data_IF_787439894230
#
_entry.id   IF_787439894230
#
_cell.length_a   1.000
_cell.length_b   1.000
_cell.length_c   1.000
_cell.angle_alpha   90.00
_cell.angle_beta   90.00
_cell.angle_gamma   90.00
#
_symmetry.space_group_name_H-M   'P 1'
#
loop_
_entity.id
_entity.type
_entity.pdbx_description
1 polymer ?
#
# COMPACT_ATOMS: atom_id res chain seq x y z
N UNK A 1 -28.50 28.27 -26.62
CA UNK A 1 -27.38 29.01 -27.46
C UNK A 1 -26.42 29.42 -26.53
N UNK A 2 -26.99 29.76 -24.91
CA UNK A 2 -25.47 29.73 -23.72
C UNK A 2 -24.35 28.67 -23.44
N UNK A 3 -24.89 27.90 -23.63
CA UNK A 3 -24.09 26.59 -23.62
C UNK A 3 -23.20 26.18 -24.22
N UNK A 4 -24.17 26.33 -25.59
CA UNK A 4 -22.61 25.89 -26.54
C UNK A 4 -21.47 27.16 -26.37
N UNK A 5 -21.93 28.19 -26.25
CA UNK A 5 -21.05 29.73 -26.12
C UNK A 5 -19.81 29.22 -25.04
N UNK A 6 -20.55 28.72 -24.21
CA UNK A 6 -19.33 28.36 -22.80
C UNK A 6 -18.92 27.27 -22.79
N UNK A 7 -18.87 26.02 -24.14
CA UNK A 7 -18.31 25.11 -24.26
C UNK A 7 -17.16 25.43 -25.47
N UNK A 8 -17.14 26.37 -25.78
CA UNK A 8 -15.98 27.28 -26.94
C UNK A 8 -15.35 28.00 -26.26
N UNK A 9 -16.11 28.88 -25.00
CA UNK A 9 -14.65 29.47 -24.11
C UNK A 9 -13.78 28.47 -23.25
N UNK A 10 -14.47 27.02 -22.78
CA UNK A 10 -13.73 26.18 -22.14
C UNK A 10 -12.82 25.39 -23.20
N UNK A 11 -13.58 25.35 -24.51
CA UNK A 11 -12.06 24.43 -25.17
C UNK A 11 -11.23 25.61 -25.80
N UNK A 12 -11.65 26.63 -25.71
CA UNK A 12 -10.58 27.41 -26.15
C UNK A 12 -9.45 27.95 -25.06
N UNK A 13 -10.04 28.31 -24.05
CA UNK A 13 -8.90 27.84 -22.68
C UNK A 13 -8.33 26.71 -22.41
N UNK A 14 -8.58 25.19 -23.12
CA UNK A 14 -8.23 24.23 -22.74
C UNK A 14 -6.92 24.00 -23.64
N UNK A 15 -7.28 24.62 -25.07
CA UNK A 15 -6.19 24.82 -26.56
C UNK A 15 -5.10 25.84 -25.66
N UNK A 16 -5.67 27.11 -25.13
CA UNK A 16 -3.99 27.96 -24.78
C UNK A 16 -3.17 26.90 -23.34
N UNK A 17 -4.27 26.22 -22.60
CA UNK A 17 -3.44 25.58 -21.30
C UNK A 17 -2.12 24.79 -21.92
N UNK A 18 -2.73 24.31 -22.85
CA UNK A 18 -2.27 22.98 -23.80
C UNK A 18 -1.12 23.79 -24.44
N UNK A 19 -1.26 24.74 -24.97
CA UNK A 19 -0.09 25.22 -26.23
C UNK A 19 1.32 26.06 -25.03
N UNK A 20 0.71 26.46 -23.72
CA UNK A 20 1.38 27.19 -23.08
C UNK A 20 2.51 25.76 -22.11
N UNK A 21 1.45 24.71 -21.56
CA UNK A 21 2.43 23.69 -21.36
C UNK A 21 3.54 22.85 -22.61
N UNK A 22 2.82 22.84 -23.79
CA UNK A 22 3.61 22.68 -24.87
C UNK A 22 4.97 23.43 -24.56
N UNK A 23 4.71 24.52 -24.85
CA UNK A 23 5.97 25.83 -24.99
C UNK A 23 6.66 25.45 -23.74
N UNK A 24 6.28 25.07 -22.50
CA UNK A 24 7.12 25.31 -21.68
C UNK A 24 7.84 23.39 -21.62
N UNK A 25 7.49 22.75 -21.82
CA UNK A 25 8.02 21.61 -22.00
C UNK A 25 9.22 21.37 -23.07
N UNK A 26 8.75 22.15 -24.60
CA UNK A 26 10.12 21.99 -24.96
C UNK A 26 11.48 23.32 -24.85
N UNK A 27 11.03 24.13 -23.91
CA UNK A 27 11.90 24.90 -23.35
C UNK A 27 12.65 24.48 -22.27
N UNK A 28 11.72 23.75 -21.09
CA UNK A 28 12.58 22.48 -19.94
C UNK A 28 13.03 21.20 -20.74
N UNK A 29 12.65 21.34 -21.96
CA UNK A 29 14.00 19.69 -22.42
C UNK A 29 15.15 20.19 -23.13
N UNK A 30 15.18 21.49 -23.37
CA UNK A 30 16.52 21.65 -23.42
C UNK A 30 17.45 22.17 -22.76
N UNK A 31 16.93 21.63 -21.49
CA UNK A 31 18.21 21.47 -19.99
C UNK A 31 18.11 20.60 -19.60
N UNK A 32 17.22 19.45 -20.15
CA UNK A 32 17.30 17.69 -19.23
C UNK A 32 18.67 17.28 -20.40
N UNK A 33 18.95 16.48 -19.17
CA UNK A 33 20.42 15.70 -19.69
C UNK A 33 19.94 15.03 -20.60
N UNK A 34 21.01 14.49 -21.76
CA UNK A 34 20.54 13.31 -22.87
C UNK A 34 20.41 12.18 -21.84
N UNK A 35 19.16 11.24 -22.42
CA UNK A 35 18.81 9.87 -21.95
C UNK A 35 19.92 9.18 -21.92
N UNK A 36 20.45 8.63 -21.08
CA UNK A 36 21.49 7.48 -20.57
C UNK A 36 22.64 8.25 -20.10
N UNK A 37 22.85 9.58 -19.83
CA UNK A 37 24.02 10.22 -19.70
C UNK A 37 24.39 9.73 -18.31
N UNK A 38 25.60 9.32 -17.60
CA UNK A 38 26.16 9.00 -16.51
C UNK A 38 26.40 10.06 -15.93
N UNK A 39 26.75 11.53 -16.38
CA UNK A 39 27.18 12.60 -15.88
C UNK A 39 26.42 13.46 -15.06
N UNK A 40 25.07 13.16 -15.33
CA UNK A 40 24.07 13.72 -14.24
C UNK A 40 24.00 13.56 -12.51
N UNK A 41 23.71 14.74 -12.19
CA UNK A 41 23.81 15.03 -10.82
C UNK A 41 23.52 13.91 -9.83
N UNK A 42 22.27 12.98 -10.63
CA UNK A 42 21.83 12.14 -9.89
C UNK A 42 22.28 10.54 -9.87
N UNK A 43 23.17 10.31 -10.95
CA UNK A 43 23.79 9.38 -11.20
C UNK A 43 25.38 9.75 -10.05
N UNK A 44 25.82 10.92 -10.27
CA UNK A 44 27.43 11.28 -9.43
C UNK A 44 27.42 11.55 -8.44
N UNK A 45 26.11 11.87 -7.62
CA UNK A 45 26.25 12.14 -5.94
C UNK A 45 25.10 11.34 -5.21
N UNK A 46 23.92 11.05 -5.51
CA UNK A 46 23.26 10.64 -4.61
C UNK A 46 22.97 9.10 -4.77
N UNK A 47 23.01 8.59 -5.85
CA UNK A 47 22.66 7.50 -6.21
C UNK A 47 24.42 6.57 -5.86
N UNK A 48 25.62 7.16 -6.29
CA UNK A 48 26.77 6.49 -6.18
C UNK A 48 26.91 6.64 -4.52
N UNK A 49 26.20 7.18 -3.81
CA UNK A 49 26.78 7.24 -1.94
C UNK A 49 25.60 6.28 -1.69
N UNK A 50 24.25 5.98 -2.18
CA UNK A 50 23.54 4.89 -1.63
C UNK A 50 24.11 3.45 -1.98
N UNK A 51 24.69 3.52 -3.10
CA UNK A 51 25.29 2.33 -3.39
C UNK A 51 26.45 1.80 -2.75
N UNK A 52 27.73 2.63 -2.14
CA UNK A 52 28.80 2.12 -1.87
C UNK A 52 28.54 2.40 -0.28
N UNK A 53 27.42 2.79 0.55
CA UNK A 53 27.17 2.71 1.88
C UNK A 53 26.13 2.29 2.44
N UNK A 54 24.66 2.01 1.50
CA UNK A 54 23.61 1.39 1.80
C UNK A 54 23.89 -0.05 2.95
N UNK A 55 24.42 -0.77 2.82
CA UNK A 55 24.87 -1.53 4.14
C UNK A 55 25.80 -1.62 5.09
N UNK A 56 26.76 -0.45 5.15
CA UNK A 56 27.65 0.09 5.98
C UNK A 56 26.74 0.59 6.75
N UNK A 57 25.73 1.78 6.49
CA UNK A 57 25.42 2.44 7.28
C UNK A 57 23.95 1.47 7.60
N UNK A 58 23.13 1.03 6.76
CA UNK A 58 21.72 -0.04 7.66
C UNK A 58 22.05 -1.32 7.56
N UNK A 59 23.00 -2.22 6.88
CA UNK A 59 23.10 -3.95 7.21
C UNK A 59 22.20 -4.00 6.24
N UNK A 60 21.00 -3.68 5.66
CA UNK A 60 20.22 -4.05 4.69
C UNK A 60 21.33 -4.02 3.25
N UNK A 61 21.28 -5.30 3.13
CA UNK A 61 21.64 -5.96 1.45
C UNK A 61 20.85 -5.56 0.42
N UNK A 62 19.21 -5.26 0.67
CA UNK A 62 18.64 -4.65 -0.47
C UNK A 62 18.73 -3.36 -0.10
N UNK A 63 19.38 -2.19 -1.28
CA UNK A 63 19.44 -1.51 -1.46
C UNK A 63 17.93 -0.82 -1.30
N UNK A 64 17.28 -1.28 -2.26
CA UNK A 64 15.92 -0.53 -2.53
C UNK A 64 15.04 -0.12 -1.15
N UNK A 65 15.04 -1.40 0.30
CA UNK A 65 14.78 -1.36 1.27
C UNK A 65 15.62 -0.31 1.99
N UNK A 66 17.06 -0.28 2.13
CA UNK A 66 17.58 0.43 2.82
C UNK A 66 17.01 2.37 2.43
N UNK A 67 17.02 2.61 1.11
CA UNK A 67 16.25 3.97 0.43
C UNK A 67 15.00 4.02 0.94
N UNK A 68 14.25 3.27 0.86
CA UNK A 68 13.07 2.96 1.31
C UNK A 68 12.50 3.37 2.41
N UNK A 69 12.92 2.60 3.50
CA UNK A 69 12.35 2.52 4.70
C UNK A 69 13.46 3.24 5.97
N UNK A 70 14.64 3.87 5.34
CA UNK A 70 15.70 4.89 6.62
C UNK A 70 15.90 5.80 5.72
N UNK A 71 17.28 5.97 4.41
CA UNK A 71 17.53 7.52 3.79
C UNK A 71 16.22 8.29 3.28
N UNK A 72 15.30 7.13 2.84
CA UNK A 72 14.20 8.14 2.60
C UNK A 72 12.79 7.83 3.11
N UNK A 73 12.97 7.08 4.19
CA UNK A 73 11.47 6.79 5.23
C UNK A 73 10.57 7.74 5.23
N UNK A 74 10.67 8.58 5.44
CA UNK A 74 9.71 9.91 5.14
C UNK A 74 8.85 10.01 4.07
N UNK A 75 9.76 9.61 2.88
CA UNK A 75 8.69 9.52 1.63
C UNK A 75 7.58 8.46 2.06
N UNK A 76 8.38 7.35 2.37
CA UNK A 76 7.19 6.39 2.34
C UNK A 76 6.04 6.07 3.80
N UNK A 77 6.98 6.93 4.57
CA UNK A 77 5.84 7.71 5.48
C UNK A 77 4.18 8.00 5.03
N UNK A 78 4.94 9.55 3.75
CA UNK A 78 3.53 10.24 3.08
C UNK A 78 2.71 9.23 1.98
N UNK A 79 3.56 7.85 1.97
CA UNK A 79 2.93 6.54 0.86
C UNK A 79 2.33 5.92 1.92
N UNK A 80 2.55 5.37 2.54
CA UNK A 80 1.37 4.79 3.94
C UNK A 80 0.22 5.42 4.24
N UNK A 81 0.53 6.82 4.40
CA UNK A 81 -0.61 8.01 4.65
C UNK A 81 -1.56 8.03 3.50
N UNK A 82 -0.85 8.48 2.15
CA UNK A 82 -1.86 8.22 0.90
C UNK A 82 -2.46 7.26 0.83
N UNK A 83 -1.98 5.37 0.70
CA UNK A 83 -2.92 4.21 1.03
C UNK A 83 -3.63 4.57 2.14
N UNK A 84 -3.95 4.89 3.25
CA UNK A 84 -4.71 5.00 3.81
C UNK A 84 -5.90 5.78 3.60
N UNK A 85 -5.65 7.36 3.29
CA UNK A 85 -6.83 7.77 2.93
C UNK A 85 -7.62 8.01 1.68
N UNK A 86 -6.59 6.59 0.75
CA UNK A 86 -7.24 6.56 -0.79
C UNK A 86 -8.19 5.30 0.16
N UNK A 87 -7.98 4.22 0.84
CA UNK A 87 -8.83 3.43 1.66
C UNK A 87 -10.78 4.18 2.34
N UNK A 88 -10.30 5.09 3.31
CA UNK A 88 -11.12 6.56 3.72
C UNK A 88 -11.82 6.83 2.51
N UNK A 89 -11.31 7.54 1.33
CA UNK A 89 -12.15 7.77 0.33
C UNK A 89 -12.90 7.17 0.15
N UNK A 90 -12.70 5.85 -0.74
CA UNK A 90 -13.58 4.70 -1.44
C UNK A 90 -14.46 4.50 -0.38
N UNK A 91 -14.16 4.34 0.97
CA UNK A 91 -15.48 3.84 1.57
C UNK A 91 -16.43 4.96 2.01
N UNK A 92 -15.59 5.94 2.17
CA UNK A 92 -16.74 7.15 2.32
C UNK A 92 -17.54 7.26 0.94
N UNK A 93 -17.14 7.36 0.15
CA UNK A 93 -17.98 7.13 -1.67
C UNK A 93 -18.80 6.27 -1.63
N UNK A 94 -18.54 5.18 -1.36
CA UNK A 94 -19.56 4.10 -1.45
C UNK A 94 -20.33 3.79 -0.75
N UNK A 95 -20.28 4.34 0.45
CA UNK A 95 -20.94 4.29 1.63
C UNK A 95 -22.23 5.37 1.46
N UNK A 96 -21.66 6.35 0.92
CA UNK A 96 -22.85 7.29 0.49
C UNK A 96 -23.90 7.05 -0.53
N UNK A 97 -23.55 5.66 -1.56
CA UNK A 97 -24.67 5.29 -2.09
C UNK A 97 -25.72 4.05 -1.32
N UNK A 98 -26.84 4.74 -1.57
CA UNK A 98 -28.38 4.36 -0.95
C UNK A 98 -27.77 2.57 -0.99
N UNK A 99 -28.33 1.76 0.18
CA UNK A 99 -27.93 0.35 0.59
C UNK A 99 -29.14 -0.29 -0.65
N UNK A 100 -28.19 -0.75 -1.28
CA UNK A 100 -29.23 -2.08 -2.15
C UNK A 100 -29.75 -2.81 -1.26
N UNK A 101 -31.03 -3.51 -1.25
CA UNK A 101 -31.85 -4.39 -0.95
C UNK A 101 -30.97 -5.29 -0.65
N UNK A 102 -30.33 -5.91 0.43
CA UNK A 102 -29.86 -6.80 1.25
C UNK A 102 -30.50 -8.33 0.40
N UNK A 103 -30.54 -9.09 0.09
CA UNK A 103 -30.78 -10.20 -0.70
C UNK A 103 -31.00 -11.19 1.22
N UNK A 104 -32.11 -11.87 1.38
CA UNK A 104 -32.17 -12.96 2.55
C UNK A 104 -30.95 -13.37 3.16
N UNK A 105 -30.60 -13.82 3.85
CA UNK A 105 -29.25 -15.18 4.14
C UNK A 105 -29.65 -16.23 3.85
N UNK A 106 -30.87 -16.63 3.67
CA UNK A 106 -31.17 -17.66 2.59
C UNK A 106 -31.08 -17.82 1.61
N UNK A 107 -31.16 -16.82 0.61
CA UNK A 107 -30.56 -16.88 -0.91
C UNK A 107 -28.90 -16.20 -1.06
N UNK A 108 -28.73 -15.94 0.09
CA UNK A 108 -27.10 -15.80 -0.24
C UNK A 108 -26.34 -17.36 0.19
N UNK A 109 -26.90 -18.40 1.25
CA UNK A 109 -26.23 -19.55 1.24
C UNK A 109 -27.10 -20.17 0.03
N UNK A 110 -27.88 -19.94 -0.33
CA UNK A 110 -28.56 -20.86 -1.76
C UNK A 110 -27.46 -20.93 -2.86
N UNK A 111 -27.41 -19.70 -2.85
CA UNK A 111 -26.74 -19.17 -4.25
C UNK A 111 -25.26 -20.18 -3.61
N UNK A 112 -24.81 -19.71 -2.64
CA UNK A 112 -23.28 -20.49 -2.53
C UNK A 112 -23.56 -22.10 -2.31
N UNK A 113 -24.62 -22.64 -2.42
CA UNK A 113 -24.49 -23.86 -2.45
C UNK A 113 -25.09 -24.64 -3.46
N UNK A 114 -25.39 -23.65 -4.65
CA UNK A 114 -26.35 -24.45 -6.11
C UNK A 114 -25.40 -24.23 -7.16
N UNK A 115 -23.88 -23.34 -6.66
CA UNK A 115 -22.71 -23.55 -7.92
C UNK A 115 -22.29 -24.95 -7.47
N UNK A 116 -21.99 -26.05 -8.41
CA UNK A 116 -22.21 -27.39 -8.17
C UNK A 116 -20.56 -27.96 -8.25
N UNK A 117 -19.94 -27.51 -9.25
CA UNK A 117 -19.06 -28.17 -9.24
C UNK A 117 -17.38 -27.80 -9.67
N UNK A 118 -17.50 -26.04 -10.17
CA UNK A 118 -16.38 -25.44 -9.83
C UNK A 118 -15.77 -25.02 -8.44
N UNK A 119 -16.94 -24.97 -7.25
CA UNK A 119 -16.99 -24.10 -6.14
C UNK A 119 -16.43 -25.44 -5.39
N UNK A 120 -16.19 -26.57 -5.58
CA UNK A 120 -15.69 -27.34 -4.72
C UNK A 120 -14.25 -27.71 -5.45
N UNK A 121 -13.53 -27.94 -6.23
CA UNK A 121 -12.47 -27.22 -6.39
C UNK A 121 -11.77 -26.39 -6.32
N UNK A 122 -12.41 -25.15 -6.46
CA UNK A 122 -12.06 -24.18 -5.99
C UNK A 122 -11.63 -24.11 -4.26
N UNK A 123 -12.64 -24.73 -3.91
CA UNK A 123 -12.58 -24.51 -2.46
C UNK A 123 -11.65 -25.32 -1.78
N UNK A 124 -10.96 -26.41 -2.57
CA UNK A 124 -9.95 -27.41 -2.26
C UNK A 124 -8.75 -26.91 -2.38
N UNK A 125 -8.68 -26.15 -3.65
CA UNK A 125 -7.54 -25.33 -4.12
C UNK A 125 -6.79 -23.86 -3.04
N UNK A 126 -8.13 -23.35 -2.77
CA UNK A 126 -7.69 -22.23 -1.60
C UNK A 126 -7.85 -22.64 -0.52
N UNK A 127 -7.64 -23.75 0.13
CA UNK A 127 -7.77 -24.43 1.39
C UNK A 127 -5.77 -24.68 1.13
N UNK A 128 -5.31 -24.88 0.51
CA UNK A 128 -4.02 -25.37 -0.28
C UNK A 128 -3.48 -24.04 -0.07
N UNK A 129 -3.57 -22.95 -0.95
CA UNK A 129 -3.28 -21.80 -1.68
C UNK A 129 -3.33 -20.73 -0.30
N UNK A 130 -4.34 -20.63 0.02
CA UNK A 130 -4.36 -19.62 1.37
C UNK A 130 -3.11 -19.55 2.37
N UNK A 131 -2.85 -20.83 2.61
CA UNK A 131 -1.94 -21.04 3.93
C UNK A 131 -0.34 -20.59 3.53
N UNK A 132 -0.15 -21.21 1.89
CA UNK A 132 1.25 -21.24 1.28
C UNK A 132 1.12 -19.65 1.16
N UNK A 133 0.24 -19.06 0.69
CA UNK A 133 0.75 -17.40 1.00
C UNK A 133 0.96 -16.65 1.65
N UNK A 134 0.01 -16.95 2.69
CA UNK A 134 0.32 -16.36 4.32
C UNK A 134 1.68 -16.83 4.94
N UNK A 135 2.38 -17.78 4.34
CA UNK A 135 3.33 -18.24 5.27
C UNK A 135 4.39 -17.35 3.99
N UNK A 136 4.10 -17.41 2.68
CA UNK A 136 5.02 -16.58 1.42
C UNK A 136 5.00 -15.26 2.05
N UNK A 137 3.99 -14.75 2.39
CA UNK A 137 3.42 -13.24 2.42
C UNK A 137 4.52 -12.52 4.09
N UNK A 138 4.81 -13.75 4.99
CA UNK A 138 5.65 -13.56 5.99
C UNK A 138 7.66 -13.96 5.73
N UNK A 139 7.05 -14.71 4.86
CA UNK A 139 8.63 -14.86 4.20
C UNK A 139 9.05 -13.54 3.36
N UNK A 140 8.30 -12.87 2.51
CA UNK A 140 8.47 -11.49 1.48
C UNK A 140 9.11 -10.50 2.95
N UNK A 141 7.95 -10.00 4.15
CA UNK A 141 8.08 -9.42 4.64
C UNK A 141 9.51 -9.48 5.71
N UNK A 142 10.03 -10.33 6.14
CA UNK A 142 11.40 -10.62 6.87
C UNK A 142 12.48 -10.95 5.96
N UNK A 143 12.37 -11.06 4.40
CA UNK A 143 13.48 -11.09 3.46
C UNK A 143 13.30 -9.60 2.75
N UNK A 144 12.78 -8.73 3.36
CA UNK A 144 13.26 -7.50 2.19
C UNK A 144 14.23 -7.01 2.70
N UNK A 145 14.74 -6.83 3.84
CA UNK A 145 16.11 -6.67 4.25
C UNK A 145 17.15 -7.19 3.19
N UNK A 146 17.33 -8.43 2.66
CA UNK A 146 17.71 -9.45 1.76
C UNK A 146 17.23 -9.28 0.41
N UNK A 147 16.78 -9.67 0.14
CA UNK A 147 16.27 -10.07 -0.98
C UNK A 147 14.80 -8.48 -1.77
N UNK A 148 14.32 -9.17 -2.94
CA UNK A 148 13.29 -8.47 -3.26
C UNK A 148 11.97 -9.41 -2.12
N UNK A 149 11.39 -7.94 -1.36
CA UNK A 149 10.48 -7.70 -0.33
C UNK A 149 10.18 -6.56 0.14
N UNK A 150 9.55 -6.70 1.15
CA UNK A 150 9.01 -5.68 2.29
C UNK A 150 7.58 -5.64 2.22
N UNK A 151 7.04 -4.49 3.49
CA UNK A 151 6.00 -4.22 3.75
C UNK A 151 4.68 -4.10 2.77
N UNK A 152 5.29 -3.30 1.72
CA UNK A 152 3.85 -3.64 0.72
C UNK A 152 3.78 -5.22 -0.04
N UNK A 153 4.35 -5.54 -0.35
CA UNK A 153 4.00 -6.76 -1.09
C UNK A 153 3.76 -7.53 -0.17
N UNK A 154 4.22 -7.90 1.18
CA UNK A 154 3.84 -8.58 2.37
C UNK A 154 2.28 -7.98 2.44
N UNK A 155 1.89 -7.24 2.63
CA UNK A 155 0.63 -6.33 2.80
C UNK A 155 -0.34 -6.99 1.44
N UNK A 156 0.19 -7.16 0.48
CA UNK A 156 -0.84 -6.91 -0.54
C UNK A 156 -1.13 -8.80 -0.63
N UNK A 157 0.08 -9.50 -0.28
CA UNK A 157 -0.32 -10.86 -0.24
C UNK A 157 -1.10 -11.56 1.01
N UNK A 158 -1.11 -10.89 1.96
CA UNK A 158 -1.75 -10.98 3.17
C UNK A 158 -2.95 -10.88 2.72
N UNK A 159 -3.38 -9.55 1.97
CA UNK A 159 -4.97 -9.49 1.64
C UNK A 159 -5.55 -10.18 0.63
N UNK A 160 -4.37 -10.54 -0.29
CA UNK A 160 -4.72 -11.33 -1.27
C UNK A 160 -4.93 -13.27 -0.53
N UNK A 161 -4.45 -13.57 0.32
CA UNK A 161 -5.25 -14.60 1.07
C UNK A 161 -6.04 -14.10 1.90
N UNK A 162 -6.31 -13.57 2.43
CA UNK A 162 -7.64 -13.40 3.14
C UNK A 162 -8.96 -13.08 2.36
N UNK A 163 -8.82 -12.82 1.14
CA UNK A 163 -9.98 -12.29 0.07
C UNK A 163 -10.20 -13.85 -0.84
N UNK A 164 -8.95 -14.55 -0.43
CA UNK A 164 -9.07 -16.43 -1.06
C UNK A 164 -9.85 -17.19 -0.25
N UNK A 165 -9.24 -16.78 1.04
CA UNK A 165 -10.13 -17.64 2.33
C UNK A 165 -11.62 -17.93 1.77
N UNK A 166 -11.87 -19.08 1.82
CA UNK A 166 -13.10 -19.80 2.07
C UNK A 166 -14.12 -19.51 2.93
N UNK A 167 -13.17 -19.86 3.77
CA UNK A 167 -13.71 -19.72 5.61
C UNK A 167 -14.38 -18.58 5.93
N UNK A 168 -13.96 -17.31 5.35
CA UNK A 168 -14.05 -15.71 5.92
C UNK A 168 -15.59 -15.55 5.81
N UNK A 169 -16.13 -15.85 4.58
CA UNK A 169 -17.82 -16.03 4.08
C UNK A 169 -18.69 -16.94 5.19
N UNK A 170 -18.08 -17.78 5.93
CA UNK A 170 -19.11 -19.17 6.47
C UNK A 170 -18.92 -18.66 7.60
N UNK A 171 -18.23 -18.11 8.25
CA UNK A 171 -18.11 -18.14 9.74
C UNK A 171 -18.38 -16.39 10.22
N UNK A 172 -18.69 -15.38 9.21
CA UNK A 172 -18.98 -13.82 9.27
C UNK A 172 -20.18 -13.75 8.64
N UNK A 173 -21.09 -14.31 8.54
CA UNK A 173 -22.63 -14.16 7.97
C UNK A 173 -23.12 -13.10 9.00
N UNK A 174 -22.80 -13.33 10.27
CA UNK A 174 -23.76 -12.84 11.21
C UNK A 174 -23.13 -11.56 11.84
N UNK A 175 -21.73 -11.20 11.06
CA UNK A 175 -21.42 -9.78 11.97
C UNK A 175 -21.57 -8.92 10.92
N UNK A 176 -22.28 -8.04 11.11
CA UNK A 176 -22.25 -6.71 10.55
C UNK A 176 -21.44 -6.34 10.11
N UNK A 177 -21.77 -6.02 8.23
CA UNK A 177 -20.98 -5.61 7.51
C UNK A 177 -20.37 -3.73 7.95
N UNK A 178 -20.75 -3.34 8.45
CA UNK A 178 -20.11 -1.97 9.13
C UNK A 178 -18.93 -2.13 9.87
N UNK A 179 -18.83 -3.40 10.73
CA UNK A 179 -18.21 -3.89 11.59
C UNK A 179 -16.91 -4.42 10.77
N UNK A 180 -17.25 -5.15 9.90
CA UNK A 180 -15.77 -5.53 9.05
C UNK A 180 -15.15 -4.14 8.39
N UNK A 181 -15.66 -3.17 7.79
CA UNK A 181 -15.06 -2.03 7.04
C UNK A 181 -14.61 -1.45 7.47
N UNK A 182 -15.09 -0.85 9.42
CA UNK A 182 -14.24 -0.22 9.99
C UNK A 182 -13.14 -1.25 10.78
N UNK A 183 -12.79 -2.33 10.98
CA UNK A 183 -11.83 -3.01 11.55
C UNK A 183 -10.88 -2.91 10.29
N UNK A 184 -11.31 -3.05 9.10
CA UNK A 184 -10.32 -2.81 7.97
C UNK A 184 -9.27 -1.67 8.10
N UNK A 185 -10.02 -0.38 8.23
CA UNK A 185 -9.47 1.26 8.49
C UNK A 185 -9.26 1.04 9.60
N UNK A 186 -9.24 0.89 10.96
CA UNK A 186 -8.65 0.18 11.85
C UNK A 186 -7.47 -0.20 11.90
N UNK A 187 -7.61 -0.97 11.55
CA UNK A 187 -6.45 -2.17 11.24
C UNK A 187 -5.19 -1.16 10.19
N UNK A 188 -5.97 -0.63 9.11
CA UNK A 188 -5.00 0.82 8.20
C UNK A 188 -4.56 1.66 9.04
N UNK A 189 -5.23 2.35 10.03
CA UNK A 189 -4.65 3.04 10.76
C UNK A 189 -3.77 2.83 12.08
N UNK A 190 -3.82 1.75 12.35
CA UNK A 190 -2.98 1.41 13.50
C UNK A 190 -1.38 1.02 12.60
N UNK A 191 -1.45 0.24 11.20
CA UNK A 191 -0.33 0.06 10.46
C UNK A 191 0.69 1.62 10.31
N UNK A 192 -0.45 2.70 9.81
CA UNK A 192 0.49 3.68 9.53
C UNK A 192 0.65 4.41 10.87
N UNK A 193 0.38 4.42 12.15
CA UNK A 193 0.60 4.82 13.30
C UNK A 193 1.68 4.06 13.93
N UNK A 194 1.55 2.74 13.61
CA UNK A 194 3.00 1.86 13.65
C UNK A 194 4.33 2.21 13.29
N UNK A 195 4.18 2.78 11.80
CA UNK A 195 5.35 3.60 11.36
C UNK A 195 5.59 5.10 11.81
N UNK A 196 4.56 5.46 12.05
CA UNK A 196 5.23 7.15 12.58
C UNK A 196 5.39 6.74 13.78
N UNK A 197 5.15 6.20 14.78
CA UNK A 197 5.56 5.84 15.77
C UNK A 197 7.00 5.36 16.39
N UNK A 198 7.56 4.35 15.21
CA UNK A 198 8.90 4.16 14.83
C UNK A 198 9.88 5.36 14.63
N UNK A 199 8.78 6.22 14.12
CA UNK A 199 9.75 7.39 13.56
C UNK A 199 9.93 8.64 14.80
N UNK A 200 9.00 8.38 15.33
CA UNK A 200 9.26 8.98 16.64
C UNK A 200 10.12 8.70 18.05
N UNK A 201 10.23 7.27 17.93
CA UNK A 201 11.26 6.77 18.85
C UNK A 201 12.53 7.00 19.10
N UNK A 202 13.02 7.21 18.04
CA UNK A 202 14.53 8.01 18.35
C UNK A 202 14.46 9.33 18.62
N UNK A 203 13.74 10.24 18.85
CA UNK A 203 13.37 11.33 19.39
C UNK A 203 13.73 11.35 21.08
N UNK A 204 13.42 10.02 21.39
CA UNK A 204 13.28 9.78 23.25
C UNK A 204 15.14 9.67 23.47
N UNK A 205 15.58 9.38 22.27
CA UNK A 205 17.22 9.71 22.80
C UNK A 205 18.01 10.58 22.16
N UNK A 206 17.11 11.56 21.84
CA UNK A 206 17.88 12.92 21.67
C UNK A 206 18.32 13.08 20.16
N UNK A 207 17.31 11.76 19.21
CA UNK A 207 17.84 11.43 17.96
C UNK A 207 16.63 12.71 16.98
N UNK A 208 16.44 12.53 15.62
CA UNK A 208 15.42 13.49 14.73
C UNK A 208 14.73 12.48 14.74
N UNK A 209 13.82 12.99 14.04
CA UNK A 209 12.57 12.11 13.64
C UNK A 209 12.99 11.67 12.26
N UNK A 210 12.58 9.90 12.25
CA UNK A 210 13.26 8.94 11.25
C UNK A 210 14.54 8.52 11.66
N UNK A 211 15.39 8.94 12.57
CA UNK A 211 16.84 8.45 12.92
C UNK A 211 16.82 7.46 13.42
N UNK A 212 16.93 6.26 12.34
CA UNK A 212 16.53 4.35 13.09
C UNK A 212 17.76 4.64 13.53
N UNK A 213 18.85 4.99 13.21
CA UNK A 213 20.13 4.35 14.35
C UNK A 213 19.97 5.03 15.45
N UNK A 214 19.26 5.63 16.30
CA UNK A 214 18.99 5.85 17.45
C UNK A 214 17.54 5.51 18.59
N UNK A 215 17.43 4.31 17.65
CA UNK A 215 16.24 3.64 18.21
C UNK A 215 16.74 3.22 20.02
N UNK A 216 15.86 3.20 20.68
CA UNK A 216 15.62 2.51 22.18
C UNK A 216 15.80 1.53 22.16
N UNK A 217 16.99 0.53 21.27
CA UNK A 217 17.24 -0.87 21.05
C UNK A 217 18.78 -0.67 21.51
N UNK A 218 18.81 -2.25 22.37
CA UNK A 218 20.12 -2.64 22.55
C UNK A 218 20.87 -3.72 21.55
N UNK A 219 21.80 -3.00 20.71
CA UNK A 219 22.56 -4.10 19.51
C UNK A 219 23.92 -3.82 19.75
N UNK A 220 24.83 -4.29 19.03
CA UNK A 220 26.42 -4.50 19.45
C UNK A 220 26.58 -3.28 18.27
N UNK A 221 25.65 -3.06 16.78
CA UNK A 221 25.98 -2.32 16.07
C UNK A 221 24.74 -1.48 15.92
N UNK A 222 25.31 0.41 15.04
CA UNK A 222 24.10 0.73 14.97
C UNK A 222 23.47 0.44 14.17
N UNK A 223 24.30 0.17 13.03
CA UNK A 223 23.88 -0.46 11.88
C UNK A 223 22.83 -1.92 12.06
N UNK A 224 22.60 -2.65 12.76
CA UNK A 224 22.01 -3.35 13.16
C UNK A 224 20.73 -2.48 13.75
N UNK A 225 20.53 -1.60 14.44
CA UNK A 225 19.50 -0.60 15.33
C UNK A 225 18.62 -0.26 13.79
N UNK A 226 19.54 0.21 12.84
CA UNK A 226 18.88 0.49 11.93
C UNK A 226 17.91 -0.68 10.94
N UNK A 227 18.32 -1.69 10.94
CA UNK A 227 18.14 -2.78 10.25
C UNK A 227 16.51 -3.15 11.36
N UNK A 228 16.79 -3.32 12.93
CA UNK A 228 15.41 -3.42 13.47
C UNK A 228 14.46 -2.20 13.52
N UNK A 229 14.62 -1.21 12.88
CA UNK A 229 14.01 0.04 12.58
C UNK A 229 13.17 -0.36 11.38
N UNK A 230 14.27 -0.70 10.19
CA UNK A 230 13.84 -1.35 8.71
C UNK A 230 12.15 -1.91 8.71
N UNK A 231 12.71 -3.01 9.73
CA UNK A 231 11.83 -3.96 9.71
C UNK A 231 10.61 -3.53 10.21
N UNK A 232 10.70 -2.58 11.64
CA UNK A 232 9.35 -2.33 12.01
C UNK A 232 8.42 -1.21 11.38
N UNK A 233 9.08 -0.37 10.75
CA UNK A 233 8.87 0.37 9.42
C UNK A 233 7.92 -0.50 8.26
N UNK A 234 8.49 -1.90 7.99
CA UNK A 234 8.08 -2.74 7.04
C UNK A 234 6.83 -3.29 7.71
N UNK A 235 6.88 -3.49 8.99
CA UNK A 235 5.47 -4.36 9.75
C UNK A 235 4.47 -3.22 9.82
N UNK A 236 5.15 -2.25 9.98
CA UNK A 236 3.74 -0.85 9.71
C UNK A 236 3.00 -0.75 8.42
N UNK A 237 3.70 -0.36 7.05
CA UNK A 237 3.28 -0.51 6.19
C UNK A 237 2.66 -1.65 6.11
N UNK A 238 3.30 -3.19 5.95
CA UNK A 238 2.42 -4.10 5.89
C UNK A 238 1.06 -4.23 6.56
N UNK A 239 1.08 -3.82 7.80
CA UNK A 239 -0.89 -3.86 8.35
C UNK A 239 -1.61 -2.42 7.84
N UNK A 240 -0.67 -1.90 7.21
CA UNK A 240 -1.54 -0.47 6.32
C UNK A 240 -1.79 -0.89 5.17
N UNK A 241 -1.61 -1.49 4.57
CA UNK A 241 -1.88 -1.61 3.24
C UNK A 241 -2.64 -3.09 3.26
N UNK A 242 -2.44 -4.00 3.66
CA UNK A 242 -3.02 -5.17 4.32
C UNK A 242 -4.66 -4.56 4.32
N UNK A 243 -4.49 -3.97 5.59
CA UNK A 243 -6.53 -3.56 5.80
C UNK A 243 -6.67 -2.66 4.46
N UNK A 244 -5.93 -1.64 4.17
CA UNK A 244 -6.55 -1.13 2.89
C UNK A 244 -7.20 -1.37 1.96
N UNK A 245 -6.68 -3.09 1.62
CA UNK A 245 -6.79 -3.61 0.44
C UNK A 245 -8.12 -4.32 0.73
N UNK A 246 -8.01 -4.67 2.12
CA UNK A 246 -9.16 -5.72 2.68
C UNK A 246 -10.64 -4.50 2.30
N UNK A 247 -10.07 -3.50 3.27
CA UNK A 247 -11.51 -2.81 2.91
C UNK A 247 -11.92 -2.62 1.71
N UNK A 248 -11.15 -1.71 0.64
CA UNK A 248 -11.34 -1.64 -0.54
C UNK A 248 -12.15 -2.85 -1.32
N UNK A 249 -11.63 -3.97 -1.32
CA UNK A 249 -12.38 -5.02 -1.82
C UNK A 249 -13.95 -5.27 -1.30
N UNK A 250 -13.89 -5.85 -0.48
CA UNK A 250 -14.74 -5.61 0.27
C UNK A 250 -15.80 -5.23 0.24
N UNK A 251 -15.50 -3.74 0.65
CA UNK A 251 -17.32 -3.05 -0.19
C UNK A 251 -16.94 -2.54 -1.35
N UNK A 252 -16.14 -3.15 -2.21
CA UNK A 252 -16.80 -3.04 -3.67
C UNK A 252 -17.41 -4.25 -4.28
N UNK A 253 -16.84 -5.43 -3.70
CA UNK A 253 -17.53 -6.58 -3.90
C UNK A 253 -18.55 -6.92 -2.99
N UNK A 254 -19.35 -5.93 -2.30
CA UNK A 254 -20.73 -5.88 -1.62
C UNK A 254 -21.60 -5.12 -2.18
N UNK A 255 -21.19 -4.02 -3.12
CA UNK A 255 -21.91 -3.26 -3.76
C UNK A 255 -21.73 -3.76 -5.16
N UNK A 256 -20.96 -4.02 -5.28
CA UNK A 256 -21.01 -4.72 -7.32
C UNK A 256 -22.07 -6.08 -7.13
N UNK A 257 -23.45 -5.78 -7.63
CA UNK A 257 -24.62 -6.54 -8.11
C UNK A 257 -24.23 -7.63 -9.60
N UNK A 258 -23.54 -8.48 -9.19
CA UNK A 258 -23.08 -9.65 -9.89
C UNK A 258 -24.29 -10.27 -10.83
N UNK A 259 -25.63 -9.58 -11.02
CA UNK A 259 -26.30 -10.12 -11.64
C UNK A 259 -26.92 -9.66 -12.59
N UNK A 260 -26.03 -9.13 -13.49
CA UNK A 260 -26.35 -9.17 -14.94
C UNK A 260 -25.71 -10.46 -16.23
#
# INVERSE_FOLDING_TARGET
>A
MEEKKSRKKLAFGLIIVIVLVGIGAVRVGKFLPTIGALDTPANTNVSQYYISNAYEDTHAQNIVTAVLADYRGFDTLFETCVMLLSGIAVLTILSAKEKVPQKSDKEIIEYHRTSTFGSLLMDGAFRIVVPITLIYGLYVLFHGEVSLGGGFQAGALLACAYLLNPIVPKFDVKRKQKEREELGIITAGLGAFLFAFTGILPMFNGGKFMELGKLPFSAETEAEIHADGILMVEIGVMVCVAGVIITILEVVLERTDFND
#
